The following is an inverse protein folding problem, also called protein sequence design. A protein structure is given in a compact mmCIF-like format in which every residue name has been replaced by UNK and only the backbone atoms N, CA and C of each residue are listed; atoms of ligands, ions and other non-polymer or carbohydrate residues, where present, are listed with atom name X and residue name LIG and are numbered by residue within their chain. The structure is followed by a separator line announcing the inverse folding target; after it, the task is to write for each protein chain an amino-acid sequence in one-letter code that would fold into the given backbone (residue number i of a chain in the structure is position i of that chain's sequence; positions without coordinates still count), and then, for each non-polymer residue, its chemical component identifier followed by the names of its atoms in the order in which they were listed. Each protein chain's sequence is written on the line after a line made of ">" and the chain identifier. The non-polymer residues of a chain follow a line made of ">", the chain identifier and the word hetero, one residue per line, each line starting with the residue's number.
data_IF_841002255809
#
_entry.id   IF_841002255809
#
_cell.length_a   1.000
_cell.length_b   1.000
_cell.length_c   1.000
_cell.angle_alpha   90.00
_cell.angle_beta   90.00
_cell.angle_gamma   90.00
#
_symmetry.space_group_name_H-M   'P 1'
#
loop_
_entity.id
_entity.type
_entity.pdbx_description
1 polymer ?
#
# COMPACT_ATOMS: atom_id res chain seq x y z
N UNK A 1 7.15 8.67 9.26
CA UNK A 1 6.19 8.29 9.70
C UNK A 1 5.12 9.62 9.68
N UNK A 2 3.83 9.62 9.50
CA UNK A 2 2.99 10.39 9.16
C UNK A 2 2.58 10.67 10.87
N UNK A 3 2.52 11.91 10.98
CA UNK A 3 2.31 12.54 12.20
C UNK A 3 0.80 12.57 12.50
N UNK A 4 0.57 11.75 13.87
CA UNK A 4 -0.68 11.78 14.72
C UNK A 4 -1.47 12.98 14.48
N UNK A 5 -2.88 13.45 13.46
CA UNK A 5 -3.67 14.40 13.43
C UNK A 5 -3.29 14.70 11.75
N UNK A 6 -2.08 14.67 11.46
CA UNK A 6 -1.76 15.01 10.09
C UNK A 6 -3.27 14.73 9.23
N UNK A 7 -4.03 16.25 8.49
CA UNK A 7 -4.88 15.71 7.40
C UNK A 7 -4.16 16.29 6.01
N UNK A 8 -4.17 14.31 5.71
CA UNK A 8 -3.64 14.50 4.13
C UNK A 8 -4.56 14.53 3.09
N UNK A 9 -4.22 15.35 2.33
CA UNK A 9 -4.70 15.29 0.72
C UNK A 9 -5.25 13.86 0.04
N UNK A 10 -5.65 13.72 -0.73
CA UNK A 10 -6.56 12.42 -1.32
C UNK A 10 -5.32 11.62 -1.66
N UNK A 11 -4.08 12.14 -2.59
CA UNK A 11 -3.15 11.67 -3.33
C UNK A 11 -2.50 10.55 -2.31
N UNK A 12 -1.64 11.44 -1.11
CA UNK A 12 -1.18 11.60 0.17
C UNK A 12 -1.81 10.45 0.67
N UNK A 13 -3.12 10.12 1.21
CA UNK A 13 -4.05 9.00 1.80
C UNK A 13 -3.58 7.89 1.43
N UNK A 14 -4.15 7.94 0.03
CA UNK A 14 -3.69 6.48 -1.33
C UNK A 14 -1.98 6.09 -1.17
N UNK A 15 -1.50 7.15 -0.98
CA UNK A 15 -0.28 6.57 -1.51
C UNK A 15 1.07 6.07 -0.29
N UNK A 16 0.67 6.89 1.24
CA UNK A 16 0.89 6.82 2.36
C UNK A 16 0.38 5.84 3.15
N UNK A 17 -0.54 5.05 3.06
CA UNK A 17 -1.50 4.04 3.68
C UNK A 17 -1.62 3.28 3.15
N UNK A 18 -1.25 3.16 1.81
CA UNK A 18 -1.25 1.43 0.98
C UNK A 18 0.18 1.14 0.29
N UNK A 19 0.13 0.29 -0.31
CA UNK A 19 1.74 0.11 -0.79
C UNK A 19 0.97 -0.94 -1.96
N UNK A 20 1.81 -1.11 -3.10
CA UNK A 20 2.14 -2.50 -4.05
C UNK A 20 2.80 -3.76 -4.00
N UNK A 21 2.26 -4.40 -4.75
CA UNK A 21 3.05 -5.85 -4.42
C UNK A 21 3.71 -5.80 -5.62
N UNK A 22 4.84 -6.54 -5.54
CA UNK A 22 6.04 -6.71 -7.12
C UNK A 22 5.99 -8.00 -7.15
N UNK A 23 6.51 -8.61 -8.22
CA UNK A 23 6.32 -10.35 -9.05
C UNK A 23 6.09 -10.28 -9.93
N UNK A 24 6.04 -9.71 -10.92
CA UNK A 24 5.70 -10.49 -12.33
C UNK A 24 4.17 -11.12 -12.57
N UNK A 25 4.43 -11.45 -13.88
CA UNK A 25 3.54 -12.50 -14.03
C UNK A 25 2.83 -13.04 -13.15
N UNK A 26 3.61 -14.43 -12.87
CA UNK A 26 3.28 -15.05 -11.83
C UNK A 26 2.64 -14.17 -10.52
N UNK A 27 2.43 -13.07 -9.90
CA UNK A 27 2.57 -13.22 -8.70
C UNK A 27 0.72 -11.67 -9.27
N UNK A 28 1.27 -11.39 -10.75
CA UNK A 28 -0.16 -10.59 -10.94
C UNK A 28 -1.33 -11.62 -11.21
N UNK A 29 -0.92 -13.05 -11.83
CA UNK A 29 -2.06 -14.07 -11.89
C UNK A 29 -2.46 -14.63 -10.60
N UNK A 30 -1.88 -14.89 -9.86
CA UNK A 30 -1.76 -14.83 -8.45
C UNK A 30 -3.06 -13.97 -7.69
N UNK A 31 -2.53 -12.79 -7.81
CA UNK A 31 -3.10 -11.94 -6.86
C UNK A 31 -4.58 -11.60 -7.77
N UNK A 32 -4.69 -11.74 -9.32
CA UNK A 32 -5.74 -11.21 -10.30
C UNK A 32 -5.56 -9.78 -10.28
N UNK A 33 -4.81 -8.81 -9.86
CA UNK A 33 -4.24 -7.71 -10.16
C UNK A 33 -4.57 -6.62 -8.82
N UNK A 34 -4.84 -7.30 -7.60
CA UNK A 34 -4.95 -6.64 -6.07
C UNK A 34 -3.24 -6.29 -6.01
N UNK A 35 -2.44 -6.48 -6.49
CA UNK A 35 -0.93 -6.08 -6.43
C UNK A 35 -0.60 -4.49 -6.89
N UNK A 36 -2.10 -3.35 -7.11
CA UNK A 36 -1.50 -2.50 -7.69
C UNK A 36 -2.61 -1.83 -7.02
N UNK A 37 -2.82 -1.65 -5.81
CA UNK A 37 -3.54 -1.24 -4.36
C UNK A 37 -3.52 0.32 -4.31
N UNK A 38 -2.52 0.85 -4.58
CA UNK A 38 -2.08 2.24 -4.59
C UNK A 38 -3.29 2.81 -5.81
N UNK A 39 -3.19 2.47 -7.02
CA UNK A 39 -3.44 2.70 -8.52
C UNK A 39 -4.86 2.20 -8.80
N UNK A 40 -5.30 1.32 -7.60
CA UNK A 40 -7.00 1.31 -7.76
C UNK A 40 -7.52 1.78 -6.75
N UNK A 41 -7.37 2.49 -5.53
CA UNK A 41 -7.74 3.48 -4.77
C UNK A 41 -7.73 4.99 -5.70
N UNK A 42 -6.72 4.65 -6.41
CA UNK A 42 -6.25 6.05 -6.91
C UNK A 42 -7.54 6.17 -8.28
N UNK A 43 -7.51 5.52 -9.08
CA UNK A 43 -8.54 5.00 -10.07
C UNK A 43 -9.47 4.06 -10.07
N UNK A 44 -10.47 3.83 -9.23
CA UNK A 44 -10.93 2.88 -9.18
C UNK A 44 -11.97 2.69 -10.34
N UNK A 45 -12.26 3.19 -11.36
CA UNK A 45 -12.81 3.48 -12.54
C UNK A 45 -11.88 2.31 -13.51
N UNK A 46 -10.83 2.80 -13.47
CA UNK A 46 -9.65 1.80 -13.94
C UNK A 46 -9.84 0.53 -14.31
N UNK A 47 -9.46 -0.06 -15.33
CA UNK A 47 -9.20 -1.46 -15.74
C UNK A 47 -8.14 -1.91 -14.97
N UNK A 48 -7.86 -3.02 -14.26
CA UNK A 48 -6.89 -3.87 -13.80
C UNK A 48 -5.73 -3.65 -14.64
N UNK A 49 -5.71 -4.43 -15.66
CA UNK A 49 -4.70 -4.28 -16.58
C UNK A 49 -4.21 -3.07 -17.15
N UNK A 50 -4.87 -1.66 -16.97
CA UNK A 50 -4.09 -0.73 -17.11
C UNK A 50 -3.38 -0.18 -15.99
N UNK A 51 -4.15 -1.22 -14.67
CA UNK A 51 -3.37 -0.27 -13.62
C UNK A 51 -1.72 -0.07 -13.50
N UNK A 52 -0.71 -1.17 -14.18
CA UNK A 52 0.17 -1.63 -14.15
C UNK A 52 1.06 -0.54 -14.97
N UNK A 53 0.14 0.40 -15.96
CA UNK A 53 0.65 1.74 -16.51
C UNK A 53 0.50 2.62 -16.07
N UNK A 54 -0.61 3.18 -15.10
CA UNK A 54 -1.21 4.05 -14.02
C UNK A 54 0.36 3.99 -13.43
N UNK A 55 0.69 2.74 -12.58
CA UNK A 55 1.84 2.44 -11.34
C UNK A 55 3.32 3.06 -12.16
N UNK A 56 3.40 3.39 -12.98
CA UNK A 56 4.70 3.75 -13.47
C UNK A 56 4.44 5.80 -13.42
N UNK A 57 3.38 5.59 -13.92
CA UNK A 57 3.08 6.85 -13.98
C UNK A 57 3.00 8.17 -12.31
N UNK A 58 1.87 7.33 -11.76
CA UNK A 58 1.84 7.68 -10.41
C UNK A 58 3.57 7.43 -9.50
N UNK A 59 4.23 6.50 -9.81
CA UNK A 59 5.29 6.20 -9.15
C UNK A 59 6.11 7.47 -9.57
N UNK A 60 6.48 7.85 -10.68
CA UNK A 60 7.22 9.32 -11.30
C UNK A 60 6.78 10.61 -10.73
N UNK A 61 5.52 10.70 -10.46
CA UNK A 61 4.89 11.60 -9.90
C UNK A 61 4.99 12.00 -8.60
N UNK A 62 4.94 11.35 -7.67
CA UNK A 62 5.18 10.81 -6.27
C UNK A 62 6.39 11.47 -6.01
N UNK A 63 7.62 10.88 -7.00
CA UNK A 63 8.98 11.12 -6.73
C UNK A 63 9.15 12.49 -6.84
N UNK A 64 8.79 13.36 -8.32
CA UNK A 64 8.44 14.61 -8.59
C UNK A 64 8.12 15.92 -6.94
N UNK A 65 7.50 15.13 -6.58
CA UNK A 65 6.62 15.78 -5.20
C UNK A 65 7.43 15.11 -3.97
N UNK A 66 8.21 14.37 -3.77
CA UNK A 66 9.21 14.19 -2.87
C UNK A 66 8.41 13.02 -1.78
N UNK A 67 7.01 12.16 -2.31
CA UNK A 67 5.95 11.71 -1.57
C UNK A 67 6.92 9.99 -1.76
N UNK A 68 6.78 9.64 -0.99
CA UNK A 68 7.17 7.74 -0.76
C UNK A 68 6.68 7.17 -1.52
N UNK A 69 6.82 6.36 -2.47
CA UNK A 69 6.00 5.45 -3.05
C UNK A 69 6.49 4.14 -2.81
N UNK A 70 5.56 3.16 -2.46
CA UNK A 70 6.10 1.82 -1.08
C UNK A 70 5.54 0.43 -2.49
N UNK A 71 6.64 0.11 -2.57
CA UNK A 71 6.18 -1.76 -3.00
C UNK A 71 7.53 -2.65 -2.98
N UNK A 72 7.01 -3.33 -2.32
CA UNK A 72 7.41 -5.04 -1.75
C UNK A 72 7.16 -5.92 -2.16
N UNK A 73 7.66 -7.43 -2.11
CA UNK A 73 7.84 -8.49 -2.23
C UNK A 73 6.30 -9.16 -1.77
N UNK A 74 5.91 -9.93 -2.06
CA UNK A 74 4.51 -10.75 -1.62
C UNK A 74 4.75 -11.21 0.49
N UNK A 75 5.58 -11.90 0.21
CA UNK A 75 6.19 -12.27 1.75
C UNK A 75 6.04 -11.32 2.72
N UNK A 76 7.44 -10.27 2.21
CA UNK A 76 7.19 -9.36 3.25
C UNK A 76 6.25 -8.03 3.12
N UNK A 77 5.39 -7.64 2.04
CA UNK A 77 4.46 -7.52 2.18
C UNK A 77 3.34 -8.02 3.41
N UNK A 78 3.27 -9.11 3.51
CA UNK A 78 2.52 -10.20 4.07
C UNK A 78 3.21 -9.78 5.94
N UNK A 79 4.58 -9.91 5.87
CA UNK A 79 4.92 -9.69 7.09
C UNK A 79 4.97 -8.18 8.03
N UNK A 80 4.75 -6.92 6.85
CA UNK A 80 5.02 -5.81 7.38
C UNK A 80 3.03 -5.55 7.80
N UNK A 81 2.04 -6.29 7.22
CA UNK A 81 0.81 -6.25 7.59
C UNK A 81 0.62 -7.08 9.24
N UNK A 82 1.31 -8.03 9.20
CA UNK A 82 0.95 -9.18 10.57
C UNK A 82 2.00 -8.13 11.41
N UNK A 83 3.27 -7.39 11.20
CA UNK A 83 4.16 -7.02 12.20
C UNK A 83 3.01 -5.58 12.94
N UNK A 84 2.11 -5.11 11.90
CA UNK A 84 1.35 -3.72 12.45
C UNK A 84 0.44 -4.53 13.08
N UNK A 85 -0.48 -5.47 12.81
CA UNK A 85 -1.54 -6.17 13.50
C UNK A 85 -1.00 -6.80 15.17
N UNK A 86 0.06 -6.77 15.05
CA UNK A 86 0.93 -7.65 16.42
C UNK A 86 1.08 -6.49 17.36
N UNK A 87 1.50 -5.11 16.56
CA UNK A 87 1.72 -3.74 17.30
C UNK A 87 0.55 -3.20 17.77
N UNK A 88 -0.36 -2.96 16.92
CA UNK A 88 -1.80 -2.23 17.47
C UNK A 88 -1.97 -3.31 18.46
N UNK A 89 -2.36 -4.40 18.00
CA UNK A 89 -3.10 -5.13 19.34
C UNK A 89 -2.29 -5.53 20.53
N UNK A 90 -1.12 -4.56 20.82
CA UNK A 90 -0.25 -5.37 22.29
C UNK A 90 -0.94 -4.44 23.01
N UNK A 91 -1.24 -3.42 23.37
CA UNK A 91 -2.16 -2.49 24.21
C UNK A 91 -2.93 -3.70 25.30
N UNK A 92 -4.34 -4.42 23.51
CA UNK A 92 -5.55 -5.29 24.04
C UNK A 92 -4.85 -6.53 24.88
N UNK A 93 -3.94 -7.47 24.27
CA UNK A 93 -3.36 -8.34 24.83
C UNK A 93 -3.08 -7.65 26.30
N UNK A 94 -1.71 -6.78 26.40
CA UNK A 94 -1.89 -6.90 27.63
C UNK A 94 -2.70 -6.68 28.71
N UNK A 95 -3.98 -5.91 28.36
CA UNK A 95 -4.96 -5.59 29.04
C UNK A 95 -5.44 -6.57 29.73
N UNK A 96 -5.75 -8.23 28.76
CA UNK A 96 -6.53 -9.13 28.54
C UNK A 96 -5.59 -10.12 29.97
N UNK A 97 -4.46 -9.80 30.44
CA UNK A 97 -3.64 -10.74 30.85
C UNK A 97 -3.13 -10.36 32.41
N UNK A 98 -3.71 -9.39 32.96
CA UNK A 98 -3.78 -8.36 34.40
C UNK A 98 -5.42 -8.99 34.50
#
# INVERSE_FOLDING_TARGET
>A
MIEEGTRLDFLRRQVLTSRNVRGGALIDAFMGGLNHQIEHHLFPSMPTPALARAQVITERYCAELGIPYHRTGLIASHREALRHLRSVGEPLRAATQG
#
